data_IF_595184008891
#
_entry.id   IF_595184008891
#
_cell.length_a   1.000
_cell.length_b   1.000
_cell.length_c   1.000
_cell.angle_alpha   90.00
_cell.angle_beta   90.00
_cell.angle_gamma   90.00
#
_symmetry.space_group_name_H-M   'P 1'
#
loop_
_entity.id
_entity.type
_entity.pdbx_description
1 polymer ?
#
# COMPACT_ATOMS: atom_id res chain seq x y z
N UNK A 1 26.50 -2.46 4.00
CA UNK A 1 25.58 -1.36 3.50
C UNK A 1 24.98 -1.65 2.31
N UNK A 2 23.33 -1.47 2.23
CA UNK A 2 22.76 -2.39 0.85
C UNK A 2 23.13 -1.39 -0.19
N UNK A 3 23.39 -1.85 -0.96
CA UNK A 3 23.16 -0.66 -2.80
C UNK A 3 21.92 -0.34 -3.12
N UNK A 4 21.64 1.02 -2.93
CA UNK A 4 20.62 1.79 -3.63
C UNK A 4 20.13 0.76 -4.89
N UNK A 5 19.06 -0.09 -5.26
CA UNK A 5 18.73 -0.53 -6.28
C UNK A 5 18.72 0.68 -7.30
N UNK A 6 19.07 0.47 -8.68
CA UNK A 6 19.07 1.56 -9.54
C UNK A 6 17.20 0.90 -10.06
N UNK A 7 16.80 2.42 -10.66
CA UNK A 7 15.22 2.05 -11.48
C UNK A 7 15.58 1.83 -12.84
N UNK A 8 14.50 0.92 -13.10
CA UNK A 8 14.65 0.41 -14.17
C UNK A 8 13.80 0.92 -15.56
N UNK A 9 14.23 0.99 -16.85
CA UNK A 9 13.28 1.33 -17.53
C UNK A 9 11.98 0.41 -18.17
N UNK A 10 11.40 1.58 -18.03
CA UNK A 10 9.77 0.96 -18.98
C UNK A 10 9.27 1.65 -20.12
N UNK A 11 9.01 1.18 -21.22
CA UNK A 11 8.89 1.64 -22.65
C UNK A 11 7.37 1.71 -22.11
N UNK A 12 6.24 1.45 -21.65
CA UNK A 12 4.63 1.42 -21.66
C UNK A 12 4.40 1.06 -20.42
N UNK A 13 3.23 1.65 -20.16
CA UNK A 13 2.63 1.11 -18.98
C UNK A 13 1.79 0.28 -19.89
N UNK A 14 1.27 -0.52 -18.46
CA UNK A 14 0.25 -1.74 -19.10
C UNK A 14 -0.99 -1.18 -19.36
N UNK A 15 -2.20 -1.77 -20.35
CA UNK A 15 -3.51 -1.12 -20.63
C UNK A 15 -4.22 -1.80 -19.59
N UNK A 16 -4.19 -2.44 -18.56
CA UNK A 16 -5.06 -3.29 -17.81
C UNK A 16 -4.02 -3.27 -16.70
N UNK A 17 -4.47 -3.11 -15.40
CA UNK A 17 -3.63 -3.22 -14.33
C UNK A 17 -3.96 -4.17 -13.48
N UNK A 18 -5.28 -4.88 -13.96
CA UNK A 18 -5.83 -6.13 -13.07
C UNK A 18 -6.02 -6.76 -14.12
N UNK A 19 -5.57 -8.01 -13.60
CA UNK A 19 -6.59 -9.70 -14.27
C UNK A 19 -7.27 -10.03 -13.20
N UNK A 20 -8.52 -11.19 -13.18
CA UNK A 20 -9.09 -11.52 -12.70
C UNK A 20 -9.74 -13.02 -13.03
N UNK A 21 -9.77 -14.21 -12.83
CA UNK A 21 -10.61 -15.45 -13.18
C UNK A 21 -12.18 -15.21 -13.36
N UNK A 22 -12.48 -15.51 -14.30
CA UNK A 22 -14.57 -14.91 -14.75
C UNK A 22 -14.61 -16.26 -13.56
N UNK A 23 -16.13 -15.26 -12.94
CA UNK A 23 -16.83 -16.41 -11.83
C UNK A 23 -16.45 -16.38 -10.76
N UNK A 24 -15.61 -15.47 -10.39
CA UNK A 24 -15.31 -15.76 -9.08
C UNK A 24 -15.73 -13.71 -8.39
N UNK A 25 -16.14 -13.23 -7.30
CA UNK A 25 -16.18 -11.93 -7.33
C UNK A 25 -15.36 -11.64 -6.73
N UNK A 26 -14.09 -10.60 -6.70
CA UNK A 26 -13.29 -9.98 -6.58
C UNK A 26 -12.81 -10.17 -5.54
N UNK A 27 -13.70 -9.98 -4.11
CA UNK A 27 -13.67 -9.57 -2.32
C UNK A 27 -13.37 -11.26 -2.10
N UNK A 28 -13.58 -12.14 -3.24
CA UNK A 28 -13.39 -13.88 -2.91
C UNK A 28 -11.96 -14.23 -3.24
N UNK A 29 -11.28 -13.43 -3.74
CA UNK A 29 -9.87 -13.89 -4.49
C UNK A 29 -9.02 -13.17 -4.21
N UNK A 30 -7.93 -14.80 -3.85
CA UNK A 30 -6.43 -13.96 -3.24
C UNK A 30 -5.91 -13.32 -4.44
N UNK A 31 -4.98 -12.37 -4.44
CA UNK A 31 -4.48 -11.79 -5.33
C UNK A 31 -2.81 -11.79 -4.89
N UNK A 32 -1.92 -11.39 -6.36
CA UNK A 32 -0.75 -11.83 -6.51
C UNK A 32 -0.42 -10.70 -7.23
N UNK A 33 1.11 -10.29 -7.02
CA UNK A 33 1.38 -8.88 -7.23
C UNK A 33 2.42 -9.17 -8.24
N UNK A 34 2.39 -8.49 -9.45
CA UNK A 34 3.57 -8.33 -10.65
C UNK A 34 3.62 -7.18 -10.56
N UNK A 35 5.16 -7.25 -10.42
CA UNK A 35 5.79 -5.47 -10.63
C UNK A 35 5.98 -4.85 -11.84
N UNK A 36 5.55 -3.65 -12.34
CA UNK A 36 5.52 -3.39 -13.56
C UNK A 36 6.57 -3.41 -14.45
N UNK A 37 7.86 -3.43 -13.59
CA UNK A 37 8.99 -3.94 -14.17
C UNK A 37 9.17 -5.70 -14.85
N UNK A 38 8.28 -6.26 -14.37
CA UNK A 38 8.44 -7.55 -14.06
C UNK A 38 7.26 -7.77 -15.99
N UNK A 39 6.13 -7.16 -15.65
CA UNK A 39 5.07 -7.11 -16.88
C UNK A 39 6.23 -6.73 -18.29
N UNK A 40 6.64 -5.72 -17.97
CA UNK A 40 7.41 -4.83 -19.07
C UNK A 40 8.68 -6.33 -19.41
N UNK A 41 9.24 -6.91 -18.75
CA UNK A 41 10.20 -8.47 -18.82
C UNK A 41 9.79 -9.12 -19.35
N UNK A 42 8.13 -9.68 -19.33
CA UNK A 42 7.29 -10.46 -20.15
C UNK A 42 6.70 -9.90 -20.79
N UNK A 43 6.72 -8.63 -21.58
CA UNK A 43 6.29 -7.67 -22.95
C UNK A 43 7.85 -8.19 -23.63
N UNK A 44 8.94 -7.54 -23.48
CA UNK A 44 9.90 -7.35 -24.77
C UNK A 44 10.43 -9.31 -24.57
N UNK A 45 10.55 -9.92 -23.84
CA UNK A 45 11.20 -11.40 -23.79
C UNK A 45 9.93 -12.42 -24.21
N UNK A 46 8.62 -12.48 -24.08
CA UNK A 46 7.70 -13.61 -23.91
C UNK A 46 6.87 -13.02 -24.78
N UNK A 47 6.58 -11.60 -25.32
CA UNK A 47 5.48 -10.93 -26.20
C UNK A 47 6.45 -10.85 -27.36
N UNK A 48 7.34 -9.89 -27.36
CA UNK A 48 7.87 -9.38 -28.13
C UNK A 48 9.21 -10.05 -29.16
N UNK A 49 9.33 -10.95 -28.10
CA UNK A 49 10.68 -12.10 -28.65
C UNK A 49 11.82 -11.83 -28.83
N UNK A 50 12.41 -10.79 -27.96
CA UNK A 50 13.93 -10.40 -27.60
C UNK A 50 14.03 -11.43 -26.91
N UNK A 51 15.90 -11.11 -27.38
CA UNK A 51 16.66 -11.92 -26.27
C UNK A 51 17.20 -11.30 -25.40
N UNK A 52 17.14 -11.60 -24.40
CA UNK A 52 17.65 -11.47 -23.14
C UNK A 52 18.72 -10.58 -23.18
N UNK A 53 19.72 -10.27 -23.41
CA UNK A 53 20.76 -8.94 -23.47
C UNK A 53 19.78 -8.02 -24.15
N UNK A 54 19.03 -8.06 -25.82
CA UNK A 54 18.26 -6.56 -25.83
C UNK A 54 17.32 -6.28 -24.74
N UNK A 55 16.53 -6.76 -24.38
CA UNK A 55 15.24 -6.78 -23.27
C UNK A 55 16.41 -6.30 -22.12
N UNK A 56 17.73 -6.74 -21.75
CA UNK A 56 18.57 -5.71 -20.75
C UNK A 56 18.78 -4.56 -20.81
N UNK A 57 18.84 -4.22 -22.12
CA UNK A 57 19.51 -2.63 -22.52
C UNK A 57 18.45 -2.11 -22.53
N UNK A 58 17.25 -2.57 -23.02
CA UNK A 58 16.29 -1.33 -22.90
C UNK A 58 15.35 -1.30 -21.92
N UNK A 59 15.55 -2.03 -20.41
CA UNK A 59 14.99 -1.81 -19.35
C UNK A 59 16.44 -0.71 -18.63
N UNK A 60 17.42 -1.05 -19.06
CA UNK A 60 18.72 -0.17 -18.26
C UNK A 60 19.31 -0.94 -17.33
N UNK A 61 19.28 -2.44 -17.27
CA UNK A 61 19.79 -3.67 -16.31
C UNK A 61 20.64 -4.16 -16.48
N UNK A 62 21.11 -5.45 -15.90
CA UNK A 62 22.11 -6.15 -16.62
C UNK A 62 21.64 -7.32 -16.65
N UNK A 63 21.99 -8.36 -17.83
CA UNK A 63 21.39 -9.92 -18.05
C UNK A 63 20.87 -10.12 -16.74
N UNK A 64 21.74 -10.53 -16.10
CA UNK A 64 21.49 -11.12 -14.97
C UNK A 64 20.20 -10.82 -14.05
N UNK A 65 20.10 -9.64 -13.76
CA UNK A 65 18.86 -8.87 -13.12
C UNK A 65 17.73 -8.86 -14.03
N UNK A 66 17.46 -8.84 -15.26
CA UNK A 66 16.61 -9.21 -16.18
C UNK A 66 15.89 -10.78 -15.95
N UNK A 67 17.08 -11.56 -16.03
CA UNK A 67 16.53 -12.65 -15.53
C UNK A 67 16.23 -13.29 -14.33
N UNK A 68 16.01 -12.28 -13.28
CA UNK A 68 15.89 -12.48 -12.22
C UNK A 68 14.82 -11.89 -11.86
N UNK A 69 13.93 -10.77 -12.53
CA UNK A 69 12.70 -10.27 -12.63
C UNK A 69 11.73 -11.37 -13.61
N UNK A 70 12.50 -11.55 -14.60
CA UNK A 70 11.38 -12.40 -15.51
C UNK A 70 11.39 -13.90 -14.71
N UNK A 71 11.93 -14.23 -14.13
CA UNK A 71 11.78 -15.50 -13.46
C UNK A 71 10.49 -15.18 -12.27
N UNK A 72 10.89 -14.22 -12.07
CA UNK A 72 9.37 -13.80 -10.71
C UNK A 72 8.34 -13.70 -11.30
N UNK A 73 8.18 -12.61 -12.32
CA UNK A 73 7.10 -12.32 -12.95
C UNK A 73 6.68 -13.67 -13.27
N UNK A 74 7.24 -14.41 -14.60
CA UNK A 74 6.63 -15.37 -14.93
C UNK A 74 5.64 -16.75 -13.62
N UNK A 75 6.43 -16.71 -12.44
CA UNK A 75 6.29 -17.19 -11.02
C UNK A 75 4.60 -17.17 -10.80
N UNK A 76 5.08 -15.61 -10.84
CA UNK A 76 3.35 -15.23 -10.52
C UNK A 76 2.68 -15.46 -11.50
N UNK A 77 2.78 -15.22 -12.92
CA UNK A 77 1.70 -15.28 -13.65
C UNK A 77 1.46 -16.64 -13.68
N UNK A 78 2.25 -17.61 -13.43
CA UNK A 78 2.05 -19.22 -13.52
C UNK A 78 0.82 -19.31 -12.41
N UNK A 79 1.49 -19.21 -10.77
CA UNK A 79 0.74 -19.00 -10.12
C UNK A 79 -0.92 -18.77 -9.88
N UNK A 80 -0.65 -17.54 -10.29
CA UNK A 80 -2.42 -17.06 -10.66
C UNK A 80 -2.72 -18.02 -11.46
N UNK A 81 -2.29 -18.76 -12.56
CA UNK A 81 -3.18 -19.52 -13.71
C UNK A 81 -3.52 -20.83 -12.61
N UNK A 82 -2.37 -21.14 -12.26
CA UNK A 82 -2.84 -22.45 -11.44
C UNK A 82 -3.69 -22.68 -10.56
N UNK A 83 -3.61 -21.61 -9.18
CA UNK A 83 -4.49 -21.44 -7.89
C UNK A 83 -5.44 -20.72 -8.48
N UNK A 84 -6.09 -20.17 -9.64
CA UNK A 84 -7.17 -19.14 -10.06
C UNK A 84 -7.04 -18.06 -9.26
N UNK A 85 -5.76 -17.22 -8.98
CA UNK A 85 -6.14 -16.32 -8.64
C UNK A 85 -5.74 -14.79 -9.53
N UNK A 86 -6.62 -13.69 -8.52
CA UNK A 86 -6.13 -12.79 -9.39
C UNK A 86 -4.61 -11.59 -9.58
N UNK A 87 -4.53 -11.35 -10.87
CA UNK A 87 -3.19 -10.79 -10.98
C UNK A 87 -3.17 -9.31 -10.92
N UNK A 88 -2.53 -8.52 -10.00
CA UNK A 88 -2.64 -7.11 -9.81
C UNK A 88 -1.21 -6.39 -10.39
N UNK A 89 -1.02 -5.30 -10.87
CA UNK A 89 0.46 -5.05 -11.94
C UNK A 89 0.43 -4.00 -10.97
N UNK A 90 1.24 -3.45 -10.62
CA UNK A 90 1.47 -2.45 -9.15
C UNK A 90 3.08 -2.50 -8.75
N UNK A 91 3.50 -1.46 -8.48
CA UNK A 91 4.86 -1.03 -7.59
C UNK A 91 5.97 -1.47 -8.68
N UNK A 92 7.16 -1.69 -7.88
CA UNK A 92 8.16 -1.72 -8.52
C UNK A 92 8.88 -0.32 -8.25
N UNK A 93 10.83 -0.84 -9.00
CA UNK A 93 11.33 0.76 -8.83
C UNK A 93 11.43 1.00 -10.30
N UNK A 94 10.68 1.83 -11.14
CA UNK A 94 11.10 2.11 -12.44
C UNK A 94 10.92 3.33 -12.68
N UNK A 95 11.07 3.95 -13.99
CA UNK A 95 11.24 4.74 -15.13
C UNK A 95 10.56 4.78 -16.12
N UNK A 96 9.85 5.93 -16.76
CA UNK A 96 8.68 5.77 -18.29
C UNK A 96 9.91 6.01 -19.40
N UNK A 97 10.39 5.55 -20.09
CA UNK A 97 11.05 5.82 -21.17
C UNK A 97 9.68 7.22 -22.24
N UNK A 98 10.66 8.49 -21.83
CA UNK A 98 10.25 9.58 -23.32
C UNK A 98 8.10 9.59 -23.33
N UNK A 99 8.20 10.78 -22.48
CA UNK A 99 7.32 11.61 -22.97
C UNK A 99 8.20 12.89 -21.68
N UNK A 100 7.90 14.02 -21.53
CA UNK A 100 8.45 15.10 -21.12
C UNK A 100 7.48 15.18 -20.00
N UNK A 101 7.90 15.22 -18.80
CA UNK A 101 7.26 16.29 -17.66
C UNK A 101 5.85 16.92 -17.61
N UNK A 102 5.12 15.76 -17.91
CA UNK A 102 3.57 15.68 -17.59
C UNK A 102 3.62 14.51 -16.50
N UNK A 103 3.50 15.20 -15.23
CA UNK A 103 2.38 14.00 -14.72
C UNK A 103 1.25 13.31 -15.00
N UNK A 104 1.80 12.34 -15.98
CA UNK A 104 0.46 11.71 -16.97
C UNK A 104 0.12 10.36 -15.45
N UNK A 105 -1.09 11.03 -14.42
CA UNK A 105 -2.37 10.09 -14.53
C UNK A 105 -2.74 9.79 -16.19
N UNK A 106 -2.24 8.84 -16.52
CA UNK A 106 -3.39 8.07 -17.59
C UNK A 106 -4.58 7.77 -17.43
N UNK A 107 -5.64 8.48 -17.51
CA UNK A 107 -6.79 8.23 -17.67
C UNK A 107 -6.86 7.83 -19.56
N UNK A 108 -7.04 6.99 -19.78
CA UNK A 108 -7.58 6.34 -20.93
C UNK A 108 -9.01 5.88 -20.66
N UNK A 109 -9.76 6.73 -21.27
CA UNK A 109 -11.21 6.72 -21.78
C UNK A 109 -11.99 5.69 -22.23
N UNK A 110 -12.75 5.07 -21.42
CA UNK A 110 -13.40 4.32 -22.39
C UNK A 110 -14.94 4.80 -22.51
N UNK A 111 -15.46 5.22 -23.92
CA UNK A 111 -16.59 5.63 -24.04
C UNK A 111 -17.63 4.28 -24.51
N UNK A 112 -18.81 4.31 -23.44
CA UNK A 112 -19.69 3.38 -23.52
C UNK A 112 -20.72 4.34 -23.93
N UNK A 113 -21.20 4.18 -25.02
CA UNK A 113 -22.89 4.74 -24.89
C UNK A 113 -23.39 4.05 -24.38
N UNK A 114 -24.73 4.86 -23.41
CA UNK A 114 -25.52 4.32 -22.94
C UNK A 114 -27.22 4.52 -23.83
N UNK A 115 -28.01 3.50 -23.42
CA UNK A 115 -29.44 3.55 -23.61
C UNK A 115 -30.23 2.71 -22.65
N UNK A 116 -31.13 2.39 -21.93
CA UNK A 116 -31.92 3.49 -21.44
C UNK A 116 -33.02 2.66 -20.32
N UNK A 117 -32.88 3.63 -19.19
CA UNK A 117 -34.16 3.73 -18.86
C UNK A 117 -33.77 4.48 -16.98
N UNK A 118 -34.15 5.57 -17.41
CA UNK A 118 -34.80 6.49 -16.05
C UNK A 118 -35.45 5.82 -14.93
N UNK A 119 -34.49 6.07 -13.96
CA UNK A 119 -35.23 6.18 -12.66
C UNK A 119 -34.29 7.07 -11.47
N UNK A 120 -34.61 8.55 -11.16
CA UNK A 120 -34.04 9.55 -10.12
C UNK A 120 -32.86 9.06 -8.94
N UNK A 121 -31.89 9.04 -8.94
CA UNK A 121 -31.08 8.64 -7.36
C UNK A 121 -30.12 9.73 -7.33
N UNK A 122 -30.49 10.48 -6.23
CA UNK A 122 -29.37 11.21 -6.33
C UNK A 122 -28.11 11.70 -6.22
N UNK A 123 -27.59 12.28 -6.95
CA UNK A 123 -26.04 12.77 -7.04
C UNK A 123 -24.98 12.75 -6.25
N UNK A 124 -24.95 10.67 -6.01
CA UNK A 124 -23.77 10.57 -5.23
C UNK A 124 -22.49 11.20 -5.83
N UNK A 125 -21.23 11.57 -5.21
CA UNK A 125 -20.12 12.69 -5.69
C UNK A 125 -19.23 11.41 -6.16
N UNK A 126 -19.34 11.26 -7.36
CA UNK A 126 -18.36 10.46 -8.15
C UNK A 126 -16.89 11.00 -7.65
N UNK A 127 -16.24 9.06 -7.03
CA UNK A 127 -15.01 9.41 -6.49
C UNK A 127 -14.12 9.15 -7.71
N UNK A 128 -12.94 9.94 -8.27
CA UNK A 128 -12.44 9.46 -8.59
C UNK A 128 -10.65 9.37 -8.46
N UNK A 129 -9.88 8.39 -8.57
CA UNK A 129 -8.50 8.43 -9.08
C UNK A 129 -8.20 8.20 -7.39
N UNK A 130 -8.15 7.52 -6.68
CA UNK A 130 -6.86 7.43 -5.20
C UNK A 130 -7.43 6.82 -3.79
N UNK A 131 -8.67 6.63 -3.78
CA UNK A 131 -9.02 5.53 -2.38
C UNK A 131 -8.31 4.80 -2.17
N UNK A 132 -6.74 4.68 -2.58
CA UNK A 132 -6.23 3.65 -1.91
C UNK A 132 -6.37 4.40 -0.51
N UNK A 133 -7.24 3.60 0.44
CA UNK A 133 -7.13 3.81 1.78
C UNK A 133 -5.75 3.83 2.23
N UNK A 134 -5.35 5.05 3.18
CA UNK A 134 -3.96 5.47 3.97
C UNK A 134 -4.03 4.33 5.03
N UNK A 135 -2.02 3.93 4.86
CA UNK A 135 -1.81 2.95 5.64
C UNK A 135 -2.01 3.29 7.22
N UNK A 136 -2.75 2.28 8.00
CA UNK A 136 -3.12 3.21 9.23
C UNK A 136 -1.90 1.93 10.14
N UNK A 137 -1.62 2.99 11.39
CA UNK A 137 -1.13 2.15 12.52
C UNK A 137 -1.69 2.29 13.64
N UNK A 138 -2.11 0.70 14.34
CA UNK A 138 -3.19 1.54 15.41
C UNK A 138 -1.77 0.96 16.70
N UNK A 139 -1.87 1.39 17.83
CA UNK A 139 -1.05 0.97 18.90
C UNK A 139 -1.69 -0.69 19.33
N UNK A 140 -1.06 -1.35 19.50
CA UNK A 140 -1.24 -2.49 20.34
C UNK A 140 -0.61 -3.23 21.27
N UNK A 141 -1.63 -3.98 22.06
CA UNK A 141 -0.88 -4.79 23.22
C UNK A 141 0.40 -5.89 22.67
N UNK A 142 -0.22 -6.46 21.52
CA UNK A 142 0.18 -7.53 20.44
C UNK A 142 0.68 -7.62 19.36
N UNK A 143 1.03 -8.81 18.39
CA UNK A 143 0.75 -8.53 17.00
C UNK A 143 -0.32 -8.71 16.35
N UNK A 144 -1.44 -9.67 17.03
CA UNK A 144 -2.59 -9.78 16.37
C UNK A 144 -3.49 -8.43 16.09
N UNK A 145 -4.74 -8.89 15.08
CA UNK A 145 -5.65 -8.03 14.82
C UNK A 145 -6.94 -8.30 16.38
N UNK A 146 -6.45 -9.35 16.78
CA UNK A 146 -7.82 -9.42 17.67
C UNK A 146 -7.73 -8.85 19.17
N UNK A 147 -6.09 -8.54 19.31
CA UNK A 147 -5.43 -8.00 19.96
C UNK A 147 -6.23 -6.64 20.59
N UNK A 148 -5.79 -6.12 21.98
CA UNK A 148 -6.74 -4.98 22.35
C UNK A 148 -5.44 -3.61 21.78
N UNK A 149 -6.20 -2.53 21.71
CA UNK A 149 -5.41 -1.38 21.26
C UNK A 149 -4.87 -1.05 22.27
N UNK A 150 -3.41 -0.74 22.65
CA UNK A 150 -2.51 -0.38 23.65
C UNK A 150 -2.83 1.58 23.92
N UNK A 151 -3.52 1.63 25.09
CA UNK A 151 -3.76 3.13 25.03
C UNK A 151 -2.85 4.38 25.13
N UNK A 152 -1.48 3.81 25.48
CA UNK A 152 -0.52 4.47 25.16
C UNK A 152 0.47 4.55 24.13
N UNK A 153 0.65 5.78 23.14
CA UNK A 153 1.28 5.61 22.00
C UNK A 153 2.52 5.46 22.06
N UNK A 154 3.15 6.10 22.86
CA UNK A 154 4.76 5.82 22.70
C UNK A 154 5.32 4.89 23.82
N UNK A 155 4.80 4.62 24.36
CA UNK A 155 5.08 2.95 25.11
C UNK A 155 4.30 1.86 24.88
N UNK A 156 3.46 1.26 24.01
CA UNK A 156 2.62 0.67 23.08
C UNK A 156 3.98 -0.33 23.27
N UNK A 157 2.89 -2.02 23.20
CA UNK A 157 3.85 -3.20 23.11
C UNK A 157 4.27 -3.13 21.82
N UNK A 158 3.25 -2.67 20.35
CA UNK A 158 3.80 -2.52 19.50
C UNK A 158 2.45 -1.61 18.58
N UNK A 159 3.37 -1.58 17.50
CA UNK A 159 2.04 -1.12 15.99
C UNK A 159 1.73 -2.18 15.73
N UNK A 160 0.76 -2.36 15.14
CA UNK A 160 0.16 -3.27 14.26
C UNK A 160 0.13 -2.18 12.88
N UNK A 161 0.47 -2.34 11.65
CA UNK A 161 0.27 -1.30 10.02
C UNK A 161 -0.54 -1.99 9.49
N UNK A 162 -1.84 -1.47 9.06
CA UNK A 162 -2.66 -1.78 8.37
C UNK A 162 -3.13 -1.50 6.87
N UNK A 163 -2.92 -1.96 5.58
CA UNK A 163 -3.53 -1.57 4.79
C UNK A 163 -5.10 -2.23 4.84
N UNK A 164 -5.93 -0.89 4.49
CA UNK A 164 -7.83 -0.97 5.10
C UNK A 164 -7.95 -2.01 3.87
N UNK A 165 -7.42 -1.66 3.00
CA UNK A 165 -8.10 -2.02 1.19
C UNK A 165 -7.57 -3.35 1.57
N UNK A 166 -6.67 -4.06 1.28
CA UNK A 166 -5.74 -5.39 1.47
C UNK A 166 -6.34 -6.17 2.89
N UNK A 167 -6.32 -5.71 3.86
CA UNK A 167 -6.00 -6.05 5.05
C UNK A 167 -4.69 -6.45 5.45
N UNK A 168 -3.95 -6.40 4.75
CA UNK A 168 -2.59 -6.75 5.21
C UNK A 168 -1.87 -6.32 6.35
N UNK A 169 -1.54 -6.84 6.89
CA UNK A 169 -0.81 -6.31 8.32
C UNK A 169 0.59 -6.50 8.47
N UNK A 170 1.20 -5.70 9.23
CA UNK A 170 2.74 -5.40 9.53
C UNK A 170 2.15 -5.33 10.99
N UNK A 171 3.56 -5.65 11.94
CA UNK A 171 3.72 -5.24 13.44
C UNK A 171 4.61 -5.31 13.66
N UNK A 172 4.95 -3.87 14.17
CA UNK A 172 6.30 -3.41 14.19
C UNK A 172 6.17 -3.15 15.70
N UNK A 173 7.56 -3.89 16.69
CA UNK A 173 7.67 -4.10 18.12
C UNK A 173 8.55 -2.70 18.06
N UNK A 174 8.03 -2.38 19.74
CA UNK A 174 8.16 -1.16 20.32
C UNK A 174 9.03 -1.22 21.32
N UNK A 175 9.03 -2.65 21.61
CA UNK A 175 10.10 -2.90 22.92
C UNK A 175 11.09 -2.44 23.23
N UNK A 176 12.13 -1.89 22.26
CA UNK A 176 12.92 -0.87 22.60
C UNK A 176 12.17 0.63 23.14
N UNK A 177 11.45 1.09 22.71
CA UNK A 177 10.84 2.29 23.29
C UNK A 177 9.93 2.43 24.61
N UNK A 178 9.78 0.58 24.68
CA UNK A 178 9.46 0.59 26.61
C UNK A 178 10.33 1.11 27.30
N UNK A 179 11.31 0.72 27.24
CA UNK A 179 12.50 0.41 28.26
C UNK A 179 12.84 1.85 28.38
N UNK A 180 12.75 3.18 27.37
CA UNK A 180 13.70 4.25 27.66
C UNK A 180 13.13 5.27 28.50
N UNK A 181 14.23 6.17 29.14
CA UNK A 181 14.04 6.96 30.11
C UNK A 181 12.85 8.27 29.74
N UNK A 182 13.31 8.34 28.46
CA UNK A 182 12.98 9.77 27.71
C UNK A 182 12.45 9.49 26.25
N UNK A 183 11.83 9.98 25.59
CA UNK A 183 11.80 10.33 23.83
C UNK A 183 10.99 8.99 23.41
N UNK A 184 10.48 8.30 24.26
CA UNK A 184 10.22 6.68 23.50
C UNK A 184 8.76 7.03 22.88
N UNK A 185 7.99 8.52 22.66
CA UNK A 185 7.30 8.96 21.89
C UNK A 185 7.83 9.32 20.18
N UNK A 186 8.99 9.95 20.93
CA UNK A 186 9.57 10.36 18.74
C UNK A 186 9.79 9.25 18.26
N UNK A 187 10.53 8.01 19.01
CA UNK A 187 10.67 7.16 18.65
C UNK A 187 9.90 5.78 18.09
N UNK A 188 9.25 5.91 18.74
CA UNK A 188 7.82 5.64 17.82
C UNK A 188 7.32 6.29 16.87
N UNK A 189 6.70 7.76 17.01
CA UNK A 189 6.50 8.31 15.46
C UNK A 189 7.44 8.06 14.74
N UNK A 190 8.71 7.72 14.40
CA UNK A 190 9.38 7.89 13.40
C UNK A 190 9.55 6.31 13.21
N UNK A 191 9.21 5.53 13.69
CA UNK A 191 9.11 3.97 13.57
C UNK A 191 8.10 3.28 12.54
N UNK A 192 6.71 4.46 12.99
CA UNK A 192 5.59 4.40 12.35
C UNK A 192 5.53 5.29 11.10
N UNK A 193 5.92 6.46 11.12
CA UNK A 193 6.60 7.17 9.73
C UNK A 193 7.13 6.11 8.87
N UNK A 194 8.34 5.60 9.04
CA UNK A 194 9.41 4.70 8.53
C UNK A 194 8.56 3.64 7.83
N UNK A 195 7.48 3.40 8.60
CA UNK A 195 6.45 1.50 7.93
C UNK A 195 5.09 2.40 6.91
N UNK A 196 5.46 3.76 6.65
CA UNK A 196 4.76 4.44 5.67
C UNK A 196 3.56 4.51 6.11
N UNK A 197 2.76 4.50 7.71
CA UNK A 197 1.85 4.73 8.30
C UNK A 197 1.45 6.39 7.71
N UNK A 198 0.11 6.50 7.27
CA UNK A 198 -0.15 8.01 7.13
C UNK A 198 -1.54 8.34 8.45
N UNK A 199 -2.42 7.33 9.24
CA UNK A 199 -3.03 7.60 10.24
C UNK A 199 -2.46 6.64 11.12
N UNK A 200 -2.62 7.37 12.67
CA UNK A 200 -2.31 6.75 13.90
C UNK A 200 -3.55 6.91 14.52
N UNK A 201 -3.84 5.45 14.89
CA UNK A 201 -5.24 5.35 15.69
C UNK A 201 -4.40 4.83 17.29
N UNK A 202 -4.40 5.57 18.45
CA UNK A 202 -4.22 5.44 19.75
C UNK A 202 -5.66 6.08 20.75
N UNK A 203 -5.10 5.65 21.84
CA UNK A 203 -5.99 6.51 23.05
C UNK A 203 -4.89 8.02 23.29
N UNK A 204 -4.25 7.58 24.03
CA UNK A 204 -3.49 8.69 24.30
C UNK A 204 -1.78 9.20 23.24
N UNK A 205 -1.92 10.74 23.31
CA UNK A 205 -0.53 11.24 22.52
C UNK A 205 -0.01 12.18 23.18
N UNK A 206 1.25 12.25 24.00
CA UNK A 206 1.63 13.48 24.15
C UNK A 206 1.98 14.33 23.51
N UNK A 207 2.17 15.35 23.81
CA UNK A 207 2.50 16.41 22.96
C UNK A 207 3.42 16.61 22.23
N UNK A 208 4.86 16.09 22.86
CA UNK A 208 5.87 15.57 21.76
C UNK A 208 5.51 14.87 20.91
N UNK A 209 5.13 14.04 20.73
CA UNK A 209 4.84 13.03 19.79
C UNK A 209 4.13 13.45 18.79
N UNK A 210 2.96 13.62 19.38
CA UNK A 210 1.82 14.91 18.38
C UNK A 210 2.93 15.40 17.47
N UNK A 211 3.42 16.51 17.52
CA UNK A 211 3.87 16.85 17.30
C UNK A 211 5.01 16.41 15.92
N UNK A 212 5.67 15.32 16.19
CA UNK A 212 6.35 14.64 15.62
C UNK A 212 5.22 13.77 14.48
N UNK A 213 4.23 13.25 15.03
CA UNK A 213 3.39 13.17 13.52
C UNK A 213 3.14 13.64 12.60
N UNK A 214 2.81 14.98 13.33
CA UNK A 214 1.90 16.25 12.21
C UNK A 214 3.17 17.07 11.85
N UNK A 215 4.54 16.60 11.72
CA UNK A 215 5.91 16.92 11.23
C UNK A 215 5.43 16.03 10.29
N UNK A 216 5.55 14.49 10.01
CA UNK A 216 5.81 13.39 9.30
C UNK A 216 4.42 13.66 8.23
N UNK A 217 3.56 14.24 8.06
CA UNK A 217 2.43 14.29 7.58
C UNK A 217 1.58 13.14 7.96
N UNK A 218 1.53 12.99 9.44
CA UNK A 218 0.72 11.86 9.70
C UNK A 218 -0.46 12.21 10.25
N UNK A 219 -1.53 12.09 10.10
CA UNK A 219 -3.42 12.42 10.88
C UNK A 219 -3.51 11.47 12.11
N UNK A 220 -3.75 11.72 13.23
CA UNK A 220 -3.69 11.46 14.38
C UNK A 220 -5.05 10.87 14.81
N UNK A 221 -5.95 9.49 15.00
CA UNK A 221 -6.85 9.12 15.48
C UNK A 221 -6.70 9.14 17.23
N UNK A 222 -7.44 10.01 17.72
CA UNK A 222 -7.98 9.46 19.40
C UNK A 222 -9.00 8.58 19.67
N UNK A 223 -9.18 8.27 21.44
CA UNK A 223 -9.87 7.63 21.69
C UNK A 223 -10.72 6.31 21.13
N UNK A 224 -9.20 5.09 20.83
CA UNK A 224 -9.31 4.45 20.72
C UNK A 224 -8.93 3.36 21.79
N UNK A 225 -8.57 3.26 22.55
CA UNK A 225 -8.14 2.48 24.04
C UNK A 225 -9.72 1.33 24.31
N UNK A 226 -10.93 1.52 24.09
CA UNK A 226 -11.45 0.76 24.51
C UNK A 226 -12.10 -0.45 23.43
N UNK A 227 -11.18 -0.68 22.84
CA UNK A 227 -11.46 -1.33 21.54
C UNK A 227 -10.32 -2.52 20.79
N UNK A 228 -10.40 -3.50 20.18
CA UNK A 228 -9.49 -4.39 19.28
C UNK A 228 -9.02 -3.82 18.30
N UNK A 229 -8.18 -4.52 18.03
CA UNK A 229 -7.14 -3.44 16.69
C UNK A 229 -8.45 -3.76 15.46
N UNK A 230 -8.65 -4.86 15.09
CA UNK A 230 -9.70 -5.01 14.30
C UNK A 230 -10.63 -3.77 14.40
N UNK A 231 -11.68 -3.76 15.26
CA UNK A 231 -12.93 -2.56 15.54
C UNK A 231 -11.98 -1.32 15.42
N UNK A 232 -10.91 -1.17 15.65
CA UNK A 232 -10.40 0.25 15.46
C UNK A 232 -10.18 0.68 13.93
N UNK A 233 -9.44 -0.44 13.10
CA UNK A 233 -10.07 -0.26 11.96
C UNK A 233 -11.13 0.09 11.27
N UNK A 234 -11.82 -0.94 11.85
CA UNK A 234 -13.50 -0.89 10.64
C UNK A 234 -14.12 0.46 11.39
N UNK A 235 -14.06 0.99 12.47
CA UNK A 235 -14.59 2.34 12.93
C UNK A 235 -13.61 3.28 12.01
N UNK A 236 -12.57 3.35 11.55
CA UNK A 236 -11.56 4.41 11.09
C UNK A 236 -11.87 3.91 9.58
N UNK A 237 -12.66 2.77 8.69
CA UNK A 237 -13.30 2.35 7.44
C UNK A 237 -14.45 3.29 7.67
N UNK A 238 -15.10 3.22 8.52
CA UNK A 238 -16.13 3.79 8.36
C UNK A 238 -16.60 5.59 8.94
N UNK A 239 -15.33 5.97 9.04
CA UNK A 239 -15.12 7.54 9.49
C UNK A 239 -15.74 8.03 10.50
N UNK A 240 -15.93 7.00 11.10
CA UNK A 240 -16.71 6.75 13.15
C UNK A 240 -15.12 7.64 13.91
N UNK A 241 -13.85 7.53 13.36
CA UNK A 241 -12.78 8.13 14.41
C UNK A 241 -12.29 9.15 14.31
N UNK A 242 -12.48 10.09 15.05
CA UNK A 242 -12.69 11.50 15.37
C UNK A 242 -10.61 11.45 15.22
N UNK A 243 -10.50 12.32 13.61
CA UNK A 243 -9.36 12.98 13.78
C UNK A 243 -9.03 14.40 15.20
N UNK A 244 -7.81 13.75 15.40
CA UNK A 244 -7.91 15.19 16.70
C UNK A 244 -6.33 16.24 16.06
N UNK A 245 -7.19 17.08 16.13
CA UNK A 245 -5.47 18.60 16.10
C UNK A 245 -5.12 18.91 17.02
N UNK A 246 -5.42 18.14 18.43
CA UNK A 246 -5.13 18.68 19.81
C UNK A 246 -4.36 17.42 20.25
N UNK A 247 -2.98 17.36 21.48
CA UNK A 247 -2.51 16.22 22.14
C UNK A 247 -3.92 16.42 23.62
N UNK A 248 -3.95 15.21 23.33
CA UNK A 248 -5.15 14.87 24.55
C UNK A 248 -4.34 14.29 26.23
N UNK A 249 -3.20 14.43 26.27
CA UNK A 249 -2.48 13.95 27.42
C UNK A 249 -1.42 15.41 27.31
#
# INVERSE_FOLDING_TARGET
MARPKKRRQVAQLPRACYFKPRGIPLRELTEVYLPIEGAEALRLVDIDGLDQNAAARRMDVSRHTLGRILAQARRVVAQAITEGLAIRIEGGDFVVKGKGSKKSSLSVESTAVDQADGKSVQTSRIKTKGDIMEKIAISSEGPSLDDRVDPRFGRAGGFIVVDPDTMNTQYIDNGSSQVMGHGAGLQAAENVAAAGAKVVLSDYIGPKAFRALVSAGIKIGQNCGNMTVREAVDKFKKGEVPLADKPNR
#
